data_IF_093117415190
#
_entry.id   IF_093117415190
#
_cell.length_a   1.000
_cell.length_b   1.000
_cell.length_c   1.000
_cell.angle_alpha   90.00
_cell.angle_beta   90.00
_cell.angle_gamma   90.00
#
_symmetry.space_group_name_H-M   'P 1'
#
loop_
_entity.id
_entity.type
_entity.pdbx_description
1 polymer ?
#
# COMPACT_ATOMS: atom_id res chain seq x y z
N UNK A 1 27.81 -55.46 81.55
CA UNK A 1 27.50 -54.35 82.20
C UNK A 1 27.21 -53.64 80.68
N UNK A 2 26.11 -52.82 80.66
CA UNK A 2 25.70 -51.76 79.78
C UNK A 2 25.11 -52.08 78.33
N UNK A 3 23.89 -52.09 78.33
CA UNK A 3 23.32 -51.16 76.75
C UNK A 3 22.88 -49.54 77.13
N UNK A 4 23.19 -49.14 76.12
CA UNK A 4 22.00 -49.19 75.10
C UNK A 4 21.74 -48.37 74.01
N UNK A 5 20.73 -48.13 73.60
CA UNK A 5 20.13 -48.02 71.58
C UNK A 5 19.60 -46.86 71.93
N UNK A 6 19.25 -46.30 70.73
CA UNK A 6 18.99 -46.20 69.37
C UNK A 6 19.03 -44.78 68.42
N UNK A 7 19.54 -45.25 67.07
CA UNK A 7 19.22 -44.28 66.31
C UNK A 7 19.41 -44.40 65.07
N UNK A 8 17.96 -44.83 64.09
CA UNK A 8 17.93 -43.92 63.38
C UNK A 8 18.01 -44.15 61.67
N UNK A 9 17.20 -44.88 60.73
CA UNK A 9 17.27 -44.71 59.44
C UNK A 9 17.40 -42.76 58.84
N UNK A 10 18.09 -42.35 58.31
CA UNK A 10 17.98 -41.28 57.49
C UNK A 10 18.33 -41.66 55.88
N UNK A 11 17.31 -41.60 55.14
CA UNK A 11 17.40 -41.24 53.56
C UNK A 11 18.60 -39.85 52.81
N UNK A 12 19.22 -40.39 52.73
CA UNK A 12 19.84 -39.77 51.51
C UNK A 12 18.93 -39.22 50.64
N UNK A 13 18.01 -38.48 50.23
CA UNK A 13 16.94 -38.64 49.13
C UNK A 13 17.74 -38.39 47.75
N UNK A 14 17.51 -39.00 47.10
CA UNK A 14 17.38 -38.28 45.49
C UNK A 14 17.30 -37.36 45.35
N UNK A 15 18.18 -36.28 45.28
CA UNK A 15 17.85 -34.86 45.05
C UNK A 15 16.75 -34.96 43.42
N UNK A 16 16.00 -35.04 43.61
CA UNK A 16 15.00 -34.68 42.17
C UNK A 16 15.34 -33.03 41.55
N UNK A 17 16.36 -32.69 40.22
CA UNK A 17 16.56 -31.45 39.80
C UNK A 17 15.40 -30.67 39.62
N UNK A 18 15.19 -29.44 40.09
CA UNK A 18 13.85 -28.42 40.16
C UNK A 18 13.49 -28.16 39.10
N UNK A 19 12.12 -29.16 38.92
CA UNK A 19 10.99 -29.05 37.50
C UNK A 19 10.64 -27.39 37.58
N UNK A 20 11.30 -26.64 38.46
CA UNK A 20 10.89 -24.98 38.34
C UNK A 20 12.37 -24.45 36.95
N UNK A 21 13.47 -24.55 37.31
CA UNK A 21 14.59 -24.77 36.67
C UNK A 21 14.40 -24.95 35.11
N UNK A 22 13.91 -26.18 35.44
CA UNK A 22 13.62 -26.52 33.37
C UNK A 22 12.69 -25.78 32.98
N UNK A 23 11.30 -25.82 33.79
CA UNK A 23 10.31 -24.22 33.51
C UNK A 23 10.66 -22.99 32.67
N UNK A 24 11.82 -22.30 33.64
CA UNK A 24 12.24 -21.23 33.32
C UNK A 24 12.90 -20.95 31.61
N UNK A 25 14.25 -22.15 32.04
CA UNK A 25 14.90 -22.12 30.81
C UNK A 25 14.12 -22.13 29.24
N UNK A 26 12.93 -23.22 29.80
CA UNK A 26 12.23 -23.27 28.75
C UNK A 26 11.62 -21.97 27.98
N UNK A 27 10.61 -20.92 29.25
CA UNK A 27 10.36 -19.64 29.31
C UNK A 27 10.96 -18.78 28.34
N UNK A 28 12.49 -19.12 28.54
CA UNK A 28 13.26 -18.06 28.46
C UNK A 28 13.68 -18.33 26.91
N UNK A 29 13.80 -19.77 26.59
CA UNK A 29 14.68 -20.06 25.38
C UNK A 29 13.13 -19.67 24.52
N UNK A 30 11.53 -19.83 24.70
CA UNK A 30 10.22 -19.55 23.44
C UNK A 30 10.54 -17.88 23.83
N UNK A 31 10.91 -17.15 24.89
CA UNK A 31 10.87 -15.54 24.56
C UNK A 31 12.05 -15.30 24.31
N UNK A 32 12.78 -15.89 23.78
CA UNK A 32 14.27 -14.98 22.53
C UNK A 32 13.96 -15.80 21.26
N UNK A 33 13.21 -16.94 21.18
CA UNK A 33 13.05 -17.41 20.03
C UNK A 33 11.74 -16.14 19.31
N UNK A 34 10.93 -15.80 20.38
CA UNK A 34 9.65 -14.33 20.06
C UNK A 34 10.49 -13.23 19.36
N UNK A 35 11.54 -13.42 19.91
CA UNK A 35 12.47 -11.77 19.90
C UNK A 35 13.05 -11.93 18.32
N UNK A 36 13.07 -12.93 17.67
CA UNK A 36 14.14 -13.10 16.27
C UNK A 36 13.47 -13.25 15.34
N UNK A 37 12.12 -12.95 15.07
CA UNK A 37 11.20 -12.47 14.13
C UNK A 37 11.10 -11.28 13.61
N UNK A 38 11.88 -10.61 13.15
CA UNK A 38 11.97 -9.10 12.51
C UNK A 38 12.14 -9.75 11.26
N UNK A 39 11.04 -9.78 10.81
CA UNK A 39 11.64 -9.42 8.85
C UNK A 39 11.04 -8.18 8.31
N UNK A 40 12.81 -8.17 8.04
CA UNK A 40 13.05 -6.60 7.27
C UNK A 40 12.17 -6.85 6.22
N UNK A 41 10.92 -5.61 6.61
CA UNK A 41 10.04 -4.75 5.65
C UNK A 41 10.61 -4.40 4.11
N UNK A 42 10.59 -4.51 2.71
CA UNK A 42 11.23 -3.84 1.95
C UNK A 42 10.62 -2.68 1.71
N UNK A 43 11.40 -1.16 1.73
CA UNK A 43 11.18 -0.10 1.64
C UNK A 43 10.53 0.32 -0.13
N UNK A 44 9.58 1.19 0.03
CA UNK A 44 9.52 1.50 -1.60
C UNK A 44 9.08 3.19 -1.54
N UNK A 45 9.85 3.71 -1.84
CA UNK A 45 9.38 5.28 -2.09
C UNK A 45 8.63 5.34 -3.43
N UNK A 46 7.73 6.76 -3.50
CA UNK A 46 7.23 6.86 -4.50
C UNK A 46 7.05 8.64 -4.89
N UNK A 47 7.62 8.75 -5.54
CA UNK A 47 7.40 10.52 -6.18
C UNK A 47 7.44 10.47 -7.11
N UNK A 48 6.06 11.44 -7.18
CA UNK A 48 5.13 12.32 -8.33
C UNK A 48 5.24 13.55 -8.62
N UNK A 49 5.87 13.89 -9.71
CA UNK A 49 6.73 15.18 -10.22
C UNK A 49 5.82 15.89 -11.32
N UNK A 50 6.04 17.23 -11.64
CA UNK A 50 5.28 17.98 -12.82
C UNK A 50 4.02 18.02 -13.05
N UNK A 51 2.74 18.30 -12.02
CA UNK A 51 1.24 18.19 -12.10
C UNK A 51 1.03 19.16 -10.71
N UNK A 52 -0.35 20.00 -10.82
CA UNK A 52 -0.69 20.32 -9.89
C UNK A 52 -1.04 19.67 -9.08
N UNK A 53 -1.84 20.61 -7.68
CA UNK A 53 -1.61 19.97 -6.10
C UNK A 53 -3.24 18.74 -6.44
N UNK A 54 -4.12 19.11 -7.33
CA UNK A 54 -5.40 18.63 -6.97
C UNK A 54 -5.30 17.23 -8.39
N UNK A 55 -4.44 17.41 -9.07
CA UNK A 55 -3.96 16.31 -10.31
C UNK A 55 -3.09 15.35 -9.58
N UNK A 56 -1.98 15.93 -8.96
CA UNK A 56 -1.22 15.11 -8.47
C UNK A 56 -1.80 14.42 -7.31
N UNK A 57 -2.72 14.91 -6.05
CA UNK A 57 -3.71 14.18 -5.11
C UNK A 57 -4.60 13.01 -5.84
N UNK A 58 -5.12 13.05 -7.30
CA UNK A 58 -5.84 12.10 -7.42
C UNK A 58 -5.19 10.97 -8.23
N UNK A 59 -3.66 11.53 -8.91
CA UNK A 59 -2.83 10.60 -9.39
C UNK A 59 -2.22 9.34 -8.22
N UNK A 60 -2.17 10.28 -6.93
CA UNK A 60 -1.96 9.45 -5.80
C UNK A 60 -2.57 8.81 -5.26
N UNK A 61 -3.67 8.81 -5.07
CA UNK A 61 -5.25 8.05 -4.84
C UNK A 61 -5.21 6.71 -5.44
N UNK A 62 -5.24 7.00 -7.23
CA UNK A 62 -5.38 5.84 -8.18
C UNK A 62 -4.47 5.26 -8.13
N UNK A 63 -2.98 5.52 -7.67
CA UNK A 63 -2.15 4.56 -7.95
C UNK A 63 -1.55 3.59 -6.87
N UNK A 64 -1.91 2.31 -7.85
CA UNK A 64 -1.96 0.96 -6.81
C UNK A 64 -0.68 0.69 -6.36
N UNK A 65 0.29 1.37 -6.83
CA UNK A 65 2.00 1.42 -5.96
C UNK A 65 2.03 2.52 -4.86
N UNK A 66 1.23 3.12 -4.58
CA UNK A 66 1.11 4.19 -3.28
C UNK A 66 0.37 3.54 -2.68
N UNK A 67 -0.86 2.88 -3.27
CA UNK A 67 -1.45 2.42 -1.97
C UNK A 67 -0.82 0.67 -1.44
N UNK A 68 0.19 0.55 -2.29
CA UNK A 68 0.58 -1.19 -1.64
C UNK A 68 1.79 -0.97 -1.15
N UNK A 69 2.57 0.04 -1.29
CA UNK A 69 3.64 0.46 -0.74
C UNK A 69 3.91 -0.18 1.03
N UNK A 70 3.00 0.06 1.80
CA UNK A 70 3.00 0.16 3.37
C UNK A 70 2.74 -1.87 3.40
N UNK A 71 2.42 -2.55 2.36
CA UNK A 71 2.11 -4.03 2.35
C UNK A 71 3.58 -5.29 3.40
N UNK A 72 3.47 -4.94 4.36
CA UNK A 72 4.03 -6.19 4.86
C UNK A 72 4.85 -7.35 4.33
N UNK A 73 3.95 -7.98 3.31
CA UNK A 73 4.25 -9.12 2.14
C UNK A 73 4.55 -8.11 1.16
N UNK A 74 5.31 -6.86 0.51
CA UNK A 74 5.35 -6.66 -0.83
C UNK A 74 6.89 -7.48 -1.13
N UNK A 75 6.53 -7.68 -2.40
CA UNK A 75 7.87 -8.52 -2.76
C UNK A 75 8.39 -7.59 -4.35
N UNK A 76 9.87 -8.07 -4.16
CA UNK A 76 10.52 -7.09 -5.38
C UNK A 76 9.50 -6.97 -6.79
N UNK A 77 9.22 -8.70 -7.41
CA UNK A 77 7.99 -8.94 -8.65
C UNK A 77 7.01 -8.38 -8.22
N UNK A 78 6.67 -7.83 -6.75
CA UNK A 78 4.71 -7.00 -6.72
C UNK A 78 5.38 -5.69 -7.07
N UNK A 79 6.41 -5.32 -6.68
CA UNK A 79 7.05 -3.89 -7.11
C UNK A 79 7.06 -3.47 -8.29
N UNK A 80 7.79 -4.26 -8.95
CA UNK A 80 8.12 -4.55 -10.62
C UNK A 80 6.61 -4.27 -11.73
N UNK A 81 5.91 -5.24 -10.77
CA UNK A 81 4.64 -5.23 -11.43
C UNK A 81 3.54 -3.95 -11.09
N UNK A 82 3.53 -3.92 -10.02
CA UNK A 82 2.87 -2.72 -9.61
C UNK A 82 3.43 -1.26 -10.40
N UNK A 83 4.59 -1.20 -10.38
CA UNK A 83 5.53 0.20 -11.84
C UNK A 83 4.90 -0.12 -12.88
N UNK A 84 5.07 -1.41 -13.60
CA UNK A 84 4.75 -1.39 -14.94
C UNK A 84 3.42 -0.99 -15.06
N UNK A 85 2.16 -0.87 -14.18
CA UNK A 85 0.92 -0.59 -14.40
C UNK A 85 0.42 1.11 -13.98
N UNK A 86 1.82 1.68 -13.38
CA UNK A 86 1.40 2.81 -12.97
C UNK A 86 1.33 4.23 -14.41
N UNK A 87 2.20 3.68 -15.47
CA UNK A 87 1.38 4.44 -16.16
C UNK A 87 0.41 4.68 -17.05
N UNK A 88 -0.24 3.91 -16.97
CA UNK A 88 -1.80 2.88 -16.88
C UNK A 88 -2.67 4.19 -15.97
N UNK A 89 -2.13 3.56 -15.14
CA UNK A 89 -3.11 4.09 -14.16
C UNK A 89 -3.48 6.03 -14.36
N UNK A 90 -2.40 6.31 -13.97
CA UNK A 90 -2.03 8.01 -14.03
C UNK A 90 -2.66 8.44 -15.27
N UNK A 91 -2.76 8.04 -16.60
CA UNK A 91 -3.64 8.34 -17.52
C UNK A 91 -5.08 8.31 -17.52
N UNK A 92 -5.07 7.40 -16.35
CA UNK A 92 -6.91 7.48 -16.48
C UNK A 92 -7.10 8.60 -15.18
N UNK A 93 -6.34 8.47 -14.00
CA UNK A 93 -6.07 9.88 -12.90
C UNK A 93 -6.41 11.09 -13.78
N UNK A 94 -5.70 10.76 -15.02
CA UNK A 94 -5.40 12.72 -15.93
C UNK A 94 -7.01 12.79 -15.94
N UNK A 95 -7.73 11.63 -16.83
CA UNK A 95 -8.83 11.95 -17.75
C UNK A 95 -9.44 13.04 -16.83
N UNK A 96 -10.34 13.33 -16.14
CA UNK A 96 -11.13 14.31 -15.43
C UNK A 96 -10.64 15.61 -15.25
N UNK A 97 -9.52 15.79 -15.71
CA UNK A 97 -8.73 17.15 -16.11
C UNK A 97 -8.62 17.48 -17.44
N UNK A 98 -9.18 16.74 -18.39
CA UNK A 98 -9.22 16.85 -19.70
C UNK A 98 -7.89 16.26 -20.49
N UNK A 99 -6.97 15.64 -19.60
CA UNK A 99 -5.09 15.36 -20.28
C UNK A 99 -5.46 14.10 -20.40
N UNK A 100 -5.67 13.80 -21.83
CA UNK A 100 -5.83 12.63 -22.39
C UNK A 100 -3.99 12.16 -22.95
N UNK A 101 -3.49 13.07 -22.97
CA UNK A 101 -1.96 12.77 -23.68
C UNK A 101 -0.96 12.87 -23.32
N UNK A 102 -0.82 12.58 -21.53
CA UNK A 102 0.46 13.16 -20.84
C UNK A 102 1.52 11.80 -21.03
N UNK A 103 3.00 13.19 -21.39
CA UNK A 103 4.18 12.04 -21.44
C UNK A 103 4.27 11.67 -19.61
N UNK A 104 4.88 10.43 -19.75
CA UNK A 104 5.02 10.18 -18.62
C UNK A 104 6.67 9.70 -18.52
N UNK A 105 7.85 9.97 -17.94
CA UNK A 105 8.56 9.31 -17.46
C UNK A 105 8.55 8.53 -16.33
N UNK A 106 9.08 7.00 -16.14
CA UNK A 106 8.20 6.66 -15.08
C UNK A 106 9.94 5.55 -14.75
N UNK A 107 10.58 5.81 -13.52
CA UNK A 107 12.07 5.47 -13.30
C UNK A 107 11.56 4.33 -11.56
N UNK A 108 12.29 2.89 -12.00
CA UNK A 108 12.18 2.41 -10.70
C UNK A 108 13.60 2.04 -10.50
N UNK A 109 14.23 2.42 -9.19
CA UNK A 109 15.63 2.21 -9.01
C UNK A 109 15.64 1.37 -7.90
N UNK A 110 15.92 0.31 -7.70
CA UNK A 110 16.33 -0.48 -6.68
C UNK A 110 17.45 0.45 -5.43
N UNK A 111 17.29 0.65 -4.80
CA UNK A 111 17.70 0.70 -3.27
C UNK A 111 18.43 -0.24 -2.48
N UNK A 112 19.37 -0.18 -1.38
CA UNK A 112 19.79 -1.01 -0.36
C UNK A 112 18.64 -2.03 0.27
N UNK A 113 17.92 -1.34 1.03
CA UNK A 113 16.03 -1.89 1.14
C UNK A 113 15.13 -2.36 0.85
N UNK A 114 15.32 -2.13 -0.77
CA UNK A 114 14.06 -1.68 -1.71
C UNK A 114 14.02 -0.49 -2.76
N UNK A 115 13.39 -0.22 -3.17
CA UNK A 115 12.85 0.75 -4.32
C UNK A 115 12.79 2.37 -4.15
N UNK A 116 13.38 3.01 -5.11
CA UNK A 116 12.70 4.59 -5.53
C UNK A 116 11.73 4.21 -6.55
N UNK A 117 10.77 4.55 -6.65
CA UNK A 117 9.83 4.95 -7.51
C UNK A 117 9.71 6.81 -8.46
N UNK A 118 10.12 7.03 -9.64
CA UNK A 118 10.10 8.47 -9.88
C UNK A 118 8.86 8.28 -11.02
N UNK A 119 7.90 9.01 -10.88
CA UNK A 119 7.14 9.32 -12.20
C UNK A 119 6.89 11.12 -12.51
N UNK A 120 7.65 11.51 -13.81
CA UNK A 120 7.43 12.54 -13.88
C UNK A 120 6.66 12.53 -15.20
N UNK A 121 5.72 13.57 -14.91
CA UNK A 121 4.57 13.97 -15.41
C UNK A 121 4.71 14.91 -16.51
N UNK A 122 4.80 15.49 -17.65
CA UNK A 122 3.80 16.28 -18.78
C UNK A 122 2.34 15.81 -18.96
N UNK A 123 1.54 17.02 -18.03
CA UNK A 123 -0.11 16.72 -18.78
C UNK A 123 -0.38 16.91 -20.24
N UNK A 124 0.52 17.86 -21.17
CA UNK A 124 -0.37 18.69 -21.80
C UNK A 124 -1.49 19.60 -21.66
N UNK A 125 -1.63 20.11 -23.00
CA UNK A 125 -2.76 20.84 -23.18
C UNK A 125 -4.35 19.81 -23.00
N UNK A 126 -5.14 20.41 -22.26
CA UNK A 126 -6.46 19.67 -21.69
C UNK A 126 -7.22 19.77 -23.35
N UNK A 127 -7.28 18.14 -23.38
CA UNK A 127 -7.97 18.89 -24.84
C UNK A 127 -9.70 19.19 -23.82
N UNK A 128 -10.29 20.18 -25.09
CA UNK A 128 -11.61 21.02 -24.69
C UNK A 128 -12.78 20.25 -25.49
N UNK A 129 -14.14 20.71 -25.42
CA UNK A 129 -15.22 20.57 -25.66
C UNK A 129 -15.21 21.26 -27.13
N UNK A 130 -15.80 20.84 -28.12
CA UNK A 130 -15.42 20.94 -29.70
C UNK A 130 -17.11 21.74 -29.77
N UNK A 131 -17.92 20.82 -29.31
CA UNK A 131 -19.83 20.80 -29.94
C UNK A 131 -20.41 19.80 -28.49
N UNK A 132 -21.63 21.12 -28.88
CA UNK A 132 -22.39 20.06 -27.92
C UNK A 132 -23.72 19.62 -28.43
N UNK A 133 -23.88 18.60 -28.52
CA UNK A 133 -25.82 18.41 -29.84
C UNK A 133 -26.27 17.50 -28.70
N UNK A 134 -27.30 18.40 -27.92
CA UNK A 134 -28.28 17.87 -27.18
C UNK A 134 -29.68 17.67 -27.84
N UNK A 135 -30.07 16.10 -27.74
CA UNK A 135 -31.64 15.66 -28.39
C UNK A 135 -32.49 15.24 -27.70
N UNK A 136 -33.95 15.19 -27.27
CA UNK A 136 -35.04 14.65 -26.64
C UNK A 136 -35.58 13.89 -27.83
N UNK A 137 -35.74 12.98 -27.02
CA UNK A 137 -37.15 11.96 -28.40
C UNK A 137 -37.22 11.17 -27.17
N UNK A 138 -38.67 11.07 -27.93
CA UNK A 138 -39.95 10.01 -26.79
C UNK A 138 -40.50 10.53 -26.38
N UNK A 139 -40.90 9.88 -24.88
CA UNK A 139 -42.22 10.35 -24.02
C UNK A 139 -41.30 11.49 -23.00
N UNK A 140 -40.19 12.48 -23.12
CA UNK A 140 -39.43 13.27 -22.61
C UNK A 140 -39.56 14.34 -23.50
N UNK A 141 -39.75 14.43 -24.56
CA UNK A 141 -40.25 15.62 -25.51
C UNK A 141 -40.61 16.77 -24.85
N UNK A 142 -42.16 16.49 -24.21
CA UNK A 142 -42.57 17.60 -23.50
C UNK A 142 -42.10 17.67 -21.66
N UNK A 143 -41.00 17.35 -21.29
CA UNK A 143 -40.90 17.57 -20.13
C UNK A 143 -40.14 19.05 -20.30
N UNK A 144 -40.18 20.30 -19.46
CA UNK A 144 -39.85 21.30 -19.18
C UNK A 144 -38.30 20.74 -18.08
N UNK A 145 -37.95 19.80 -17.70
CA UNK A 145 -36.74 19.71 -17.00
C UNK A 145 -35.80 19.23 -17.93
N UNK A 146 -36.27 19.01 -18.88
CA UNK A 146 -35.19 17.76 -19.59
C UNK A 146 -34.91 19.16 -21.33
N UNK A 147 -35.87 19.88 -21.37
CA UNK A 147 -35.59 21.02 -22.31
C UNK A 147 -34.49 22.20 -22.07
N UNK A 148 -34.01 22.26 -20.31
CA UNK A 148 -33.10 23.09 -20.11
C UNK A 148 -31.27 22.34 -20.63
N UNK A 149 -31.17 21.33 -21.02
CA UNK A 149 -30.41 20.97 -21.58
C UNK A 149 -29.03 20.74 -20.64
N UNK A 150 -27.75 20.29 -21.14
CA UNK A 150 -26.98 20.33 -20.20
C UNK A 150 -26.25 21.34 -20.00
N UNK A 151 -25.15 22.16 -18.56
CA UNK A 151 -24.30 22.62 -18.68
C UNK A 151 -23.17 22.48 -18.80
N UNK A 152 -22.77 22.57 -19.96
CA UNK A 152 -21.60 22.26 -21.22
C UNK A 152 -21.12 23.27 -22.21
N UNK A 153 -20.48 23.97 -22.12
CA UNK A 153 -19.72 25.14 -23.05
C UNK A 153 -18.52 24.37 -23.85
N UNK A 154 -18.78 24.99 -25.05
CA UNK A 154 -17.76 24.57 -25.90
C UNK A 154 -16.44 25.24 -25.37
N UNK A 155 -15.03 24.68 -25.46
CA UNK A 155 -13.55 25.59 -24.77
C UNK A 155 -13.35 25.24 -23.50
N UNK A 156 -14.91 25.02 -22.86
CA UNK A 156 -14.59 23.86 -21.57
C UNK A 156 -13.08 22.85 -21.66
N UNK A 157 -12.94 22.49 -20.73
CA UNK A 157 -12.25 21.35 -20.70
C UNK A 157 -13.11 19.74 -20.62
N UNK A 158 -12.74 19.18 -21.62
CA UNK A 158 -13.72 17.55 -21.44
C UNK A 158 -13.49 17.03 -19.91
N UNK A 159 -14.38 17.10 -19.27
CA UNK A 159 -14.45 16.17 -17.96
C UNK A 159 -15.92 15.94 -17.18
#
# INVERSE_FOLDING_TARGET
>A
MRHPAPGSAEFLRCQDPPSHAMKVLISSLFLLLLLSAQAAALELSVTIEGLGDDEEQNVRQFLSIVRERERPDLTPERVRYLHQRAPEQIRKALQPYGLFRPRINAELQPTADGFDCRYRIEPGQPVTIGEVNYRISGAGTGDPRLQRGPTLEPGQPLN
#
